data_IF_459150646549
#
_entry.id   IF_459150646549
#
_cell.length_a   1.000
_cell.length_b   1.000
_cell.length_c   1.000
_cell.angle_alpha   90.00
_cell.angle_beta   90.00
_cell.angle_gamma   90.00
#
_symmetry.space_group_name_H-M   'P 1'
#
loop_
_entity.id
_entity.type
_entity.pdbx_description
1 polymer ?
#
# COMPACT_ATOMS: atom_id res chain seq x y z
N UNK A 1 2.00 -11.93 -2.33
CA UNK A 1 1.63 -10.39 -2.01
C UNK A 1 1.21 -9.80 -1.24
N UNK A 2 1.35 -8.91 -0.16
CA UNK A 2 0.65 -8.65 1.60
C UNK A 2 0.76 -6.94 1.07
N UNK A 3 -0.31 -6.71 1.13
CA UNK A 3 -0.84 -5.14 1.67
C UNK A 3 -1.42 -4.60 2.84
N UNK A 4 -1.12 -3.38 3.63
CA UNK A 4 -2.39 -2.56 4.60
C UNK A 4 -2.30 -1.67 4.13
N UNK A 5 -3.40 -1.23 3.86
CA UNK A 5 -4.42 -0.36 3.30
C UNK A 5 -5.28 0.49 4.07
N UNK A 6 -4.49 1.83 4.59
CA UNK A 6 -5.09 2.90 5.46
C UNK A 6 -5.68 4.03 4.90
N UNK A 7 -7.39 4.52 4.95
CA UNK A 7 -7.87 5.39 4.38
C UNK A 7 -6.91 6.70 5.28
N UNK A 8 -7.20 7.42 4.91
CA UNK A 8 -5.99 8.93 5.36
C UNK A 8 -6.70 10.43 4.85
N UNK A 9 -6.79 10.93 6.28
CA UNK A 9 -6.77 12.57 5.85
C UNK A 9 -5.91 13.33 5.43
N UNK A 10 -5.08 13.21 5.97
CA UNK A 10 -3.37 12.91 5.02
C UNK A 10 -2.50 12.15 5.19
N UNK A 11 -1.39 12.03 4.12
CA UNK A 11 -0.15 11.36 4.52
C UNK A 11 0.80 12.04 3.98
N UNK A 12 1.74 11.79 4.32
CA UNK A 12 3.29 12.15 3.95
C UNK A 12 4.72 11.04 3.80
N UNK A 13 5.70 11.21 3.10
CA UNK A 13 6.80 10.42 2.67
C UNK A 13 7.87 11.61 3.46
N UNK A 14 8.74 11.48 4.09
CA UNK A 14 10.07 12.34 3.90
C UNK A 14 11.33 11.51 4.29
N UNK A 15 12.05 11.75 3.35
CA UNK A 15 13.37 11.22 2.92
C UNK A 15 14.30 12.64 3.32
N UNK A 16 15.36 11.96 4.53
CA UNK A 16 16.63 13.07 4.71
C UNK A 16 16.04 14.66 4.69
N UNK A 17 14.71 14.27 5.55
CA UNK A 17 14.21 15.55 6.12
C UNK A 17 13.51 16.80 5.24
N UNK A 18 13.44 16.09 3.86
CA UNK A 18 12.30 16.48 2.61
C UNK A 18 11.26 16.11 2.14
N UNK A 19 10.09 16.68 2.25
CA UNK A 19 8.86 15.65 1.39
C UNK A 19 9.12 15.38 0.52
N UNK A 20 8.41 13.97 -0.13
CA UNK A 20 8.73 13.63 -1.28
C UNK A 20 7.57 12.65 -1.59
N UNK A 21 6.49 12.87 -0.82
CA UNK A 21 5.26 12.25 -1.47
C UNK A 21 4.64 13.06 -0.49
N UNK A 22 3.37 14.04 -0.59
CA UNK A 22 2.28 13.93 0.34
C UNK A 22 0.89 14.16 -0.71
N UNK A 23 -0.30 14.05 0.23
CA UNK A 23 -1.49 13.99 0.16
C UNK A 23 -2.57 13.80 1.15
N UNK A 24 -3.63 14.58 1.01
CA UNK A 24 -4.88 15.10 1.47
C UNK A 24 -5.40 13.62 1.86
N UNK A 25 -6.94 13.69 1.16
CA UNK A 25 -7.95 12.83 1.28
C UNK A 25 -7.00 11.44 0.45
N UNK A 26 -6.94 10.32 0.69
CA UNK A 26 -6.52 8.89 0.43
C UNK A 26 -6.35 7.77 1.03
N UNK A 27 -5.53 6.85 -0.08
CA UNK A 27 -5.16 5.79 0.68
C UNK A 27 -3.60 5.33 1.03
N UNK A 28 -3.22 5.29 2.06
CA UNK A 28 -2.05 5.21 2.50
C UNK A 28 -1.48 3.68 2.04
N UNK A 29 -0.85 3.10 1.47
CA UNK A 29 -0.74 1.31 0.96
C UNK A 29 0.76 1.45 1.14
N UNK A 30 0.81 0.17 2.20
CA UNK A 30 2.14 -0.40 2.71
C UNK A 30 2.02 -2.07 2.12
N UNK A 31 3.29 -2.27 1.16
CA UNK A 31 3.20 -3.19 0.24
C UNK A 31 4.22 -4.17 0.12
N UNK A 32 4.48 -5.16 0.97
CA UNK A 32 5.12 -6.24 1.09
C UNK A 32 5.50 -7.27 -0.03
N UNK A 33 6.48 -7.76 -0.75
CA UNK A 33 6.30 -8.31 -1.45
C UNK A 33 7.43 -10.02 -0.99
N UNK A 34 6.99 -10.74 -1.44
CA UNK A 34 7.43 -12.14 -1.51
C UNK A 34 7.93 -13.00 -2.45
N UNK A 35 8.76 -13.94 -2.37
CA UNK A 35 9.81 -14.43 -3.67
C UNK A 35 8.78 -14.92 -4.41
N UNK A 36 7.82 -15.37 -4.32
CA UNK A 36 6.57 -16.38 -4.78
C UNK A 36 5.78 -15.11 -5.14
N UNK A 37 5.86 -13.81 -5.21
CA UNK A 37 4.90 -13.38 -5.54
C UNK A 37 4.92 -12.79 -7.14
N UNK A 38 4.11 -12.79 -8.18
CA UNK A 38 4.02 -13.32 -9.73
C UNK A 38 3.01 -11.61 -10.01
N UNK A 39 2.81 -11.42 -11.45
CA UNK A 39 2.07 -10.50 -12.02
C UNK A 39 0.59 -10.60 -11.77
N UNK A 40 -0.11 -11.57 -11.45
CA UNK A 40 -0.85 -12.37 -11.24
C UNK A 40 -1.32 -11.79 -9.77
N UNK A 41 -0.46 -11.86 -8.88
CA UNK A 41 -0.56 -11.02 -7.12
C UNK A 41 -0.67 -9.80 -7.41
N UNK A 42 -0.27 -9.24 -8.44
CA UNK A 42 -0.52 -7.69 -8.41
C UNK A 42 -1.81 -6.83 -9.58
N UNK A 43 -1.80 -7.82 -10.35
CA UNK A 43 -3.41 -7.59 -10.91
C UNK A 43 -4.22 -8.08 -10.14
N UNK A 44 -4.32 -8.73 -9.50
CA UNK A 44 -5.66 -9.09 -8.46
C UNK A 44 -5.31 -8.06 -7.16
N UNK A 45 -4.69 -7.53 -6.92
CA UNK A 45 -4.69 -6.95 -5.77
C UNK A 45 -5.16 -5.15 -6.05
N UNK A 46 -4.62 -4.69 -7.31
CA UNK A 46 -4.81 -3.36 -7.58
C UNK A 46 -6.08 -3.66 -8.11
N UNK A 47 -6.68 -4.38 -8.79
CA UNK A 47 -8.41 -4.39 -8.95
C UNK A 47 -8.86 -4.27 -7.81
N UNK A 48 -8.59 -5.07 -6.93
CA UNK A 48 -9.21 -5.18 -5.58
C UNK A 48 -9.11 -3.74 -4.61
N UNK A 49 -7.98 -2.95 -4.40
CA UNK A 49 -7.82 -1.70 -4.09
C UNK A 49 -8.43 -0.90 -5.08
N UNK A 50 -8.63 -0.99 -6.28
CA UNK A 50 -9.28 0.05 -7.38
C UNK A 50 -10.73 0.53 -6.57
N UNK A 51 -11.25 -0.48 -6.40
CA UNK A 51 -13.10 -1.11 -6.60
C UNK A 51 -13.32 -0.54 -4.27
N UNK A 52 -11.92 -1.05 -3.96
CA UNK A 52 -12.41 -1.03 -2.81
C UNK A 52 -13.44 0.13 -1.87
N UNK A 53 -14.46 -0.31 -2.17
CA UNK A 53 -15.64 0.85 -0.86
C UNK A 53 -15.56 1.26 0.80
N UNK A 54 -14.32 2.12 1.05
CA UNK A 54 -13.78 2.31 1.90
C UNK A 54 -14.15 3.92 2.68
N UNK A 55 -14.49 4.55 1.21
CA UNK A 55 -14.90 6.12 1.71
C UNK A 55 -16.15 6.07 1.79
N UNK A 56 -16.52 7.42 2.59
CA UNK A 56 -18.19 7.85 2.54
C UNK A 56 -18.48 8.13 1.57
N UNK A 57 -19.60 8.13 1.35
CA UNK A 57 -21.02 8.82 0.37
C UNK A 57 -21.59 9.83 0.87
N UNK A 58 -22.46 10.06 0.26
CA UNK A 58 -22.96 11.92 0.50
C UNK A 58 -23.90 11.51 2.07
N UNK A 59 -24.61 10.12 2.16
CA UNK A 59 -25.03 9.90 3.69
C UNK A 59 -24.20 9.23 4.70
N UNK A 60 -22.54 9.38 4.47
CA UNK A 60 -21.58 8.94 5.59
C UNK A 60 -21.56 7.76 5.45
N UNK A 61 -21.59 6.86 4.17
CA UNK A 61 -21.49 5.45 4.16
C UNK A 61 -20.57 5.15 3.62
N UNK A 62 -19.77 4.58 3.89
CA UNK A 62 -19.28 3.58 3.27
C UNK A 62 -19.29 2.70 1.94
N UNK A 63 -19.30 3.57 0.79
CA UNK A 63 -19.79 3.30 -0.05
C UNK A 63 -18.92 3.46 -1.52
N UNK A 64 -17.79 4.71 -1.07
CA UNK A 64 -17.47 4.93 -2.49
C UNK A 64 -15.83 4.75 -2.38
N UNK A 65 -15.10 4.27 -3.73
CA UNK A 65 -13.68 3.88 -3.70
C UNK A 65 -12.76 4.86 -3.79
N UNK A 66 -11.78 4.48 -4.16
CA UNK A 66 -10.68 6.35 -3.58
C UNK A 66 -10.91 6.91 -5.23
N UNK A 67 -11.35 6.46 -6.05
CA UNK A 67 -11.30 6.93 -7.74
C UNK A 67 -12.66 8.21 -7.45
N UNK A 68 -13.97 7.50 -6.73
CA UNK A 68 -15.68 7.70 -6.58
C UNK A 68 -15.31 8.56 -6.03
N UNK A 69 -14.41 8.75 -4.45
CA UNK A 69 -14.20 10.02 -3.28
C UNK A 69 -13.21 10.88 -3.95
N UNK A 70 -12.64 10.73 -5.13
CA UNK A 70 -11.41 11.65 -5.43
C UNK A 70 -10.10 11.76 -4.83
N UNK A 71 -10.11 10.70 -3.86
CA UNK A 71 -8.83 10.70 -3.32
C UNK A 71 -7.71 10.29 -3.61
N UNK A 72 -6.44 10.65 -3.68
CA UNK A 72 -5.21 10.34 -3.88
C UNK A 72 -4.53 8.91 -3.51
N UNK A 73 -3.19 8.55 -3.67
CA UNK A 73 -2.88 7.29 -3.19
C UNK A 73 -1.26 7.39 -2.87
N UNK A 74 -0.59 7.35 -1.74
CA UNK A 74 0.63 6.96 -1.47
C UNK A 74 0.76 5.47 -1.51
N UNK A 75 1.92 4.72 -2.12
CA UNK A 75 2.33 3.42 -2.34
C UNK A 75 3.95 3.87 -1.08
N UNK A 76 4.02 2.65 -0.39
CA UNK A 76 5.41 2.37 0.20
C UNK A 76 5.92 1.09 0.30
N UNK A 77 6.68 1.24 -0.33
CA UNK A 77 7.52 -0.38 0.16
C UNK A 77 8.05 -0.98 1.60
N UNK A 78 7.30 -2.15 2.40
CA UNK A 78 7.01 -2.51 3.78
C UNK A 78 7.59 -4.03 3.60
N UNK A 79 8.54 -4.40 3.55
CA UNK A 79 9.27 -5.70 3.73
C UNK A 79 8.77 -6.81 5.06
N UNK A 80 8.36 -5.43 6.00
CA UNK A 80 8.42 -6.34 7.45
C UNK A 80 7.00 -6.89 7.54
N UNK A 81 5.77 -6.52 6.42
CA UNK A 81 4.63 -7.18 6.41
C UNK A 81 4.96 -8.87 6.07
N UNK A 82 6.03 -9.20 5.99
CA UNK A 82 6.30 -10.50 5.95
C UNK A 82 7.21 -11.09 7.01
N UNK A 83 7.30 -10.41 8.23
CA UNK A 83 7.77 -10.66 8.76
C UNK A 83 7.05 -11.86 9.66
N UNK A 84 7.96 -13.18 10.16
CA UNK A 84 7.61 -14.04 11.03
C UNK A 84 7.96 -14.14 12.68
N UNK A 85 6.89 -14.14 12.88
CA UNK A 85 7.51 -13.85 14.47
C UNK A 85 6.84 -15.01 15.69
N UNK A 86 6.89 -16.12 15.30
CA UNK A 86 6.40 -16.91 15.82
C UNK A 86 7.33 -17.42 16.83
N UNK A 87 8.45 -17.00 16.66
CA UNK A 87 9.66 -17.94 17.62
C UNK A 87 10.46 -17.00 17.87
N UNK A 88 10.81 -16.42 19.40
CA UNK A 88 11.78 -15.67 19.92
C UNK A 88 10.85 -14.27 19.91
N UNK A 89 11.59 -13.09 19.91
CA UNK A 89 11.11 -11.45 20.14
C UNK A 89 11.88 -11.27 18.93
N UNK A 90 12.99 -11.41 18.14
CA UNK A 90 13.35 -10.86 16.81
C UNK A 90 12.42 -11.47 15.74
N UNK A 91 11.97 -10.83 14.91
CA UNK A 91 11.50 -10.97 13.65
C UNK A 91 12.05 -11.34 12.40
N UNK A 92 11.94 -12.16 12.54
CA UNK A 92 12.65 -13.14 11.03
C UNK A 92 12.09 -12.64 9.34
N UNK A 93 12.61 -12.04 8.35
CA UNK A 93 12.04 -11.97 7.17
C UNK A 93 12.25 -12.85 6.11
N UNK A 94 12.48 -13.53 6.53
CA UNK A 94 13.10 -14.77 5.16
C UNK A 94 12.22 -15.11 4.58
N UNK A 95 11.17 -15.02 4.60
CA UNK A 95 9.68 -14.79 3.40
C UNK A 95 9.93 -13.67 2.74
N UNK A 96 10.07 -12.33 3.13
CA UNK A 96 10.55 -11.33 2.03
C UNK A 96 11.39 -11.51 0.84
N UNK A 97 11.24 -10.85 -0.38
CA UNK A 97 11.88 -10.76 -1.67
C UNK A 97 13.02 -10.04 -1.23
N UNK A 98 14.07 -10.72 -2.16
CA UNK A 98 15.57 -9.64 -1.71
C UNK A 98 15.04 -8.55 -3.34
N UNK A 99 15.49 -7.35 -3.04
CA UNK A 99 15.60 -6.18 -3.87
C UNK A 99 15.65 -6.34 -4.96
N UNK A 100 16.47 -7.74 -5.52
CA UNK A 100 16.54 -7.76 -7.33
C UNK A 100 14.79 -8.16 -7.71
N UNK A 101 14.53 -8.91 -7.32
CA UNK A 101 13.00 -9.42 -7.01
C UNK A 101 11.91 -8.27 -6.65
N UNK A 102 11.89 -7.90 -5.58
CA UNK A 102 11.48 -6.77 -5.05
C UNK A 102 10.70 -5.64 -5.94
N UNK A 103 11.99 -5.30 -5.94
CA UNK A 103 12.25 -3.63 -6.48
C UNK A 103 11.05 -4.15 -7.91
N UNK A 104 11.32 -4.71 -9.06
CA UNK A 104 10.65 -4.92 -10.23
C UNK A 104 9.40 -5.22 -9.82
N UNK A 105 8.40 -6.17 -9.28
CA UNK A 105 7.35 -6.16 -8.66
C UNK A 105 6.61 -5.24 -8.12
N UNK A 106 7.35 -4.15 -6.96
CA UNK A 106 6.85 -3.26 -6.68
C UNK A 106 6.44 -2.07 -7.85
N UNK A 107 7.36 -1.58 -8.40
CA UNK A 107 7.19 -0.46 -9.56
C UNK A 107 5.92 -0.88 -10.70
N UNK A 108 6.26 -2.50 -10.80
CA UNK A 108 4.94 -2.63 -11.20
C UNK A 108 3.40 -3.13 -10.89
N UNK A 109 3.21 -3.33 -9.39
CA UNK A 109 2.37 -2.47 -8.60
C UNK A 109 1.74 -1.37 -8.85
N UNK A 110 2.69 -0.36 -8.76
CA UNK A 110 2.59 1.24 -8.68
C UNK A 110 2.24 1.04 -10.06
N UNK A 111 2.76 0.79 -11.25
CA UNK A 111 2.70 1.08 -12.66
C UNK A 111 1.09 0.28 -12.96
N UNK A 112 0.52 -0.88 -12.68
CA UNK A 112 -0.60 -1.57 -12.52
C UNK A 112 -1.88 -0.95 -11.57
N UNK A 113 -1.76 -0.16 -10.70
CA UNK A 113 -2.58 0.79 -9.94
C UNK A 113 -3.00 2.18 -10.25
N UNK A 114 -1.74 2.50 -10.96
CA UNK A 114 -2.10 3.94 -11.40
C UNK A 114 -2.94 3.61 -12.58
N UNK A 115 -2.76 2.14 -13.43
CA UNK A 115 -3.89 1.95 -14.76
C UNK A 115 -5.07 1.63 -14.43
N UNK A 116 -4.86 0.83 -13.25
CA UNK A 116 -6.79 0.78 -12.29
C UNK A 116 -7.31 1.90 -11.95
N UNK A 117 -6.49 3.03 -11.24
CA UNK A 117 -7.13 3.98 -10.89
C UNK A 117 -7.34 5.05 -11.44
N UNK A 118 -6.37 4.88 -12.35
CA UNK A 118 -6.53 6.27 -13.60
C UNK A 118 -5.55 7.74 -12.83
N UNK A 119 -5.05 7.48 -11.33
CA UNK A 119 -4.73 8.23 -10.50
C UNK A 119 -2.87 8.63 -10.44
N UNK A 120 -2.12 9.47 -10.74
CA UNK A 120 -0.57 9.39 -10.72
C UNK A 120 -0.76 8.65 -9.18
N UNK A 121 0.25 7.65 -8.82
CA UNK A 121 0.48 7.21 -7.62
C UNK A 121 2.09 7.78 -7.12
N UNK A 122 1.65 8.60 -6.17
CA UNK A 122 2.71 9.03 -5.11
C UNK A 122 3.69 7.84 -4.49
N UNK A 123 4.91 8.16 -4.29
CA UNK A 123 5.43 7.19 -3.34
C UNK A 123 6.78 7.49 -2.76
N UNK A 124 6.84 6.62 -2.19
CA UNK A 124 8.76 6.61 -1.09
C UNK A 124 9.70 6.44 -2.12
N UNK A 125 10.79 6.23 -1.71
CA UNK A 125 12.24 5.54 -2.64
C UNK A 125 12.22 4.29 -2.23
N UNK A 126 12.54 3.39 -2.82
CA UNK A 126 12.69 1.93 -2.32
C UNK A 126 14.04 2.11 -1.67
N UNK A 127 14.28 1.03 -0.46
CA UNK A 127 15.06 0.84 0.66
C UNK A 127 16.13 2.37 1.30
N UNK A 128 15.12 3.70 1.24
CA UNK A 128 15.62 4.55 2.20
C UNK A 128 14.91 4.64 2.86
N UNK A 129 15.56 5.13 4.49
CA UNK A 129 15.02 5.78 5.72
C UNK A 129 13.78 6.46 5.17
N UNK A 130 12.38 5.83 5.27
CA UNK A 130 11.64 6.60 5.55
C UNK A 130 11.09 7.25 6.53
N UNK A 131 10.34 8.42 6.55
CA UNK A 131 9.49 8.72 8.01
C UNK A 131 8.38 9.13 7.30
N UNK A 132 7.07 7.93 7.25
CA UNK A 132 5.61 8.23 6.95
C UNK A 132 5.08 8.90 8.03
N UNK A 133 4.52 10.14 7.41
CA UNK A 133 3.12 10.40 8.58
C UNK A 133 2.16 10.43 8.40
N UNK A 134 0.99 9.83 8.70
CA UNK A 134 -0.24 9.70 8.33
C UNK A 134 -1.22 9.95 9.59
N UNK A 135 -2.75 10.69 9.67
CA UNK A 135 -3.83 10.99 9.89
C UNK A 135 -4.72 10.02 9.12
N UNK A 136 -5.10 8.75 10.08
CA UNK A 136 -5.93 7.33 9.51
C UNK A 136 -7.06 8.11 9.89
N UNK A 137 -7.90 7.94 8.95
CA UNK A 137 -9.49 8.44 9.14
C UNK A 137 -10.23 7.42 9.33
N UNK A 138 -10.96 7.28 10.42
CA UNK A 138 -11.81 6.49 11.02
C UNK A 138 -11.63 5.75 12.48
N UNK A 139 -10.23 5.12 12.62
CA UNK A 139 -9.37 4.38 11.47
C UNK A 139 -10.66 3.30 10.42
N UNK A 140 -9.80 2.87 9.22
CA UNK A 140 -10.08 2.08 8.46
C UNK A 140 -8.42 1.36 8.02
N UNK A 141 -8.38 0.33 8.56
CA UNK A 141 -7.31 -0.55 7.68
C UNK A 141 -7.43 -1.82 7.56
N UNK A 142 -7.21 -2.05 6.24
CA UNK A 142 -7.66 -3.51 5.85
C UNK A 142 -5.98 -3.93 5.32
N UNK A 143 -5.93 -5.25 5.70
CA UNK A 143 -5.18 -6.70 5.46
C UNK A 143 -5.10 -7.52 4.26
N UNK A 144 -4.92 -7.22 3.11
CA UNK A 144 -4.91 -8.01 2.18
C UNK A 144 -3.70 -9.42 1.76
N UNK A 145 -4.02 -10.30 1.38
CA UNK A 145 -2.79 -11.39 1.26
C UNK A 145 -3.10 -11.80 -0.34
N UNK A 146 -2.53 -11.35 -0.99
CA UNK A 146 -2.99 -12.15 -2.43
C UNK A 146 -2.64 -13.42 -2.35
N UNK A 147 -2.30 -14.73 -1.51
CA UNK A 147 -1.98 -15.72 -1.27
C UNK A 147 -2.92 -16.26 -0.53
N UNK A 148 -4.07 -15.37 -0.08
CA UNK A 148 -4.88 -15.90 1.16
C UNK A 148 -6.04 -15.18 0.74
N UNK A 149 -6.96 -15.61 -0.44
CA UNK A 149 -8.00 -14.55 -1.22
C UNK A 149 -9.15 -14.95 0.34
N UNK A 150 -9.29 -14.04 0.97
CA UNK A 150 -10.47 -14.43 2.26
C UNK A 150 -11.54 -13.07 1.88
#
# INVERSE_FOLDING_TARGET
MRVVIQRVSEASVTIEGRITADIQKGLLILVGVEGADTNEDINWLCAKIAKLRIFGDDNGVMNLSVTEADGDIIVVSQFTLHAATKKGNRPSYIKAAKPDVAIPLYEDFVKTLQQETGKVIQTGEFGADMKVALVNDGPVTILIDSKNKE
#
